data_IF_812832597139
#
_entry.id   IF_812832597139
#
_cell.length_a   1.000
_cell.length_b   1.000
_cell.length_c   1.000
_cell.angle_alpha   90.00
_cell.angle_beta   90.00
_cell.angle_gamma   90.00
#
_symmetry.space_group_name_H-M   'P 1'
#
loop_
_entity.id
_entity.type
_entity.pdbx_description
1 polymer ?
#
# COMPACT_ATOMS: atom_id res chain seq x y z
N UNK A 1 -28.37 7.73 27.37
CA UNK A 1 -29.88 6.79 28.34
C UNK A 1 -28.86 5.71 29.48
N UNK A 2 -28.27 5.94 30.50
CA UNK A 2 -27.67 4.64 30.92
C UNK A 2 -28.24 4.01 31.82
N UNK A 3 -29.25 3.85 32.20
CA UNK A 3 -29.71 2.89 32.92
C UNK A 3 -30.56 1.72 32.36
N UNK A 4 -29.56 0.41 32.79
CA UNK A 4 -29.74 -0.82 32.21
C UNK A 4 -30.94 -1.33 32.67
N UNK A 5 -31.64 -1.29 33.82
CA UNK A 5 -32.49 -1.63 34.29
C UNK A 5 -33.90 -0.65 33.44
N UNK A 6 -33.73 0.65 33.44
CA UNK A 6 -35.01 1.04 32.53
C UNK A 6 -34.72 0.29 31.01
N UNK A 7 -33.76 0.19 30.48
CA UNK A 7 -33.93 -0.48 29.08
C UNK A 7 -34.72 -1.58 29.32
N UNK A 8 -34.27 -2.66 30.28
CA UNK A 8 -35.20 -3.61 30.69
C UNK A 8 -36.36 -3.49 31.28
N UNK A 9 -36.87 -2.85 32.02
CA UNK A 9 -38.29 -2.57 32.22
C UNK A 9 -39.28 -1.88 30.98
N UNK A 10 -38.85 -1.04 30.27
CA UNK A 10 -39.68 0.09 28.77
C UNK A 10 -39.33 -1.19 27.70
N UNK A 11 -38.06 -2.18 27.41
CA UNK A 11 -38.52 -2.63 26.25
C UNK A 11 -38.07 -4.44 26.48
N UNK A 12 -39.08 -4.48 27.19
CA UNK A 12 -38.89 -6.30 27.01
C UNK A 12 -38.69 -7.13 26.34
N UNK A 13 -39.09 -6.96 25.08
CA UNK A 13 -38.75 -7.83 24.35
C UNK A 13 -37.91 -6.85 23.21
N UNK A 14 -36.33 -6.81 23.01
CA UNK A 14 -35.29 -5.92 22.41
C UNK A 14 -36.02 -6.40 20.70
N UNK A 15 -36.52 -5.18 19.84
CA UNK A 15 -37.05 -5.27 18.87
C UNK A 15 -35.60 -6.36 18.42
N UNK A 16 -35.81 -7.42 17.37
CA UNK A 16 -34.69 -8.43 16.46
C UNK A 16 -34.73 -7.49 15.64
N UNK A 17 -33.90 -6.87 15.54
CA UNK A 17 -32.64 -6.00 14.56
C UNK A 17 -32.78 -6.73 13.23
N UNK A 18 -32.82 -6.61 12.16
CA UNK A 18 -32.23 -6.69 10.74
C UNK A 18 -30.65 -6.99 10.90
N UNK A 19 -30.07 -8.06 10.23
CA UNK A 19 -29.04 -7.77 9.70
C UNK A 19 -28.50 -6.21 9.61
N UNK A 20 -29.18 -6.11 8.52
CA UNK A 20 -28.52 -4.65 8.06
C UNK A 20 -28.64 -3.58 9.04
N UNK A 21 -30.14 -3.49 10.14
CA UNK A 21 -30.25 -2.60 11.04
C UNK A 21 -29.12 -2.59 11.72
N UNK A 22 -28.63 -3.86 12.05
CA UNK A 22 -27.61 -4.07 13.04
C UNK A 22 -26.51 -3.59 12.76
N UNK A 23 -26.18 -3.84 11.62
CA UNK A 23 -24.96 -3.47 11.23
C UNK A 23 -24.95 -1.50 10.98
N UNK A 24 -26.01 -1.17 10.13
CA UNK A 24 -25.92 0.44 10.57
C UNK A 24 -25.73 0.94 12.18
N UNK A 25 -26.62 0.26 13.07
CA UNK A 25 -26.75 0.83 14.30
C UNK A 25 -25.51 0.26 14.64
N UNK A 26 -24.32 -0.47 14.48
CA UNK A 26 -22.75 -0.84 14.58
C UNK A 26 -21.92 0.31 14.15
N UNK A 27 -22.42 0.72 13.03
CA UNK A 27 -21.21 1.93 12.37
C UNK A 27 -21.99 3.11 12.96
N UNK A 28 -22.94 3.42 13.46
CA UNK A 28 -23.18 4.46 13.82
C UNK A 28 -22.53 4.70 15.44
N UNK A 29 -22.29 3.83 16.36
CA UNK A 29 -21.86 3.58 17.75
C UNK A 29 -20.10 3.26 17.28
N UNK A 30 -19.90 2.81 15.82
CA UNK A 30 -18.27 3.24 16.07
C UNK A 30 -18.25 5.00 15.43
N UNK A 31 -18.90 5.73 14.73
CA UNK A 31 -18.72 7.16 14.53
C UNK A 31 -19.00 8.05 15.63
N UNK A 32 -20.13 7.69 16.39
CA UNK A 32 -20.44 8.63 18.10
C UNK A 32 -19.57 8.67 18.79
N UNK A 33 -19.38 7.18 19.42
CA UNK A 33 -18.47 6.79 20.43
C UNK A 33 -16.90 6.92 20.07
N UNK A 34 -15.80 7.67 20.84
CA UNK A 34 -14.25 7.49 20.89
C UNK A 34 -13.78 5.99 20.80
N UNK A 35 -13.02 5.75 20.65
CA UNK A 35 -11.98 4.21 21.15
C UNK A 35 -13.03 3.12 20.88
N UNK A 36 -13.76 3.37 19.75
CA UNK A 36 -15.10 1.90 19.25
C UNK A 36 -14.71 2.43 17.50
N UNK A 37 -14.59 0.71 17.80
CA UNK A 37 -14.12 -0.04 15.75
C UNK A 37 -15.44 -0.81 14.87
N UNK A 38 -15.95 -0.88 14.58
CA UNK A 38 -16.69 -1.82 14.03
C UNK A 38 -16.14 -2.68 13.18
N UNK A 39 -15.97 -4.12 13.48
CA UNK A 39 -15.70 -4.78 12.58
C UNK A 39 -16.35 -5.32 11.82
N UNK A 40 -16.62 -5.89 10.74
CA UNK A 40 -17.55 -6.93 9.68
C UNK A 40 -17.83 -8.52 10.23
N UNK A 41 -16.88 -8.59 10.35
CA UNK A 41 -16.43 -10.06 10.14
C UNK A 41 -16.56 -10.52 11.54
N UNK A 42 -16.84 -10.02 12.80
CA UNK A 42 -17.75 -9.88 13.89
C UNK A 42 -18.91 -10.08 14.48
N UNK A 43 -19.45 -8.61 13.15
CA UNK A 43 -20.38 -8.42 13.76
C UNK A 43 -20.60 -7.59 14.48
N UNK A 44 -19.71 -6.97 15.33
CA UNK A 44 -19.64 -6.67 16.74
C UNK A 44 -18.71 -4.96 16.98
N UNK A 45 -18.86 -4.21 18.05
CA UNK A 45 -18.10 -3.16 18.07
C UNK A 45 -17.11 -3.54 19.32
N UNK A 46 -16.25 -3.43 18.79
CA UNK A 46 -14.49 -3.78 19.75
C UNK A 46 -13.99 -2.12 20.31
N UNK A 47 -13.62 -2.19 21.42
CA UNK A 47 -12.73 -1.03 21.78
C UNK A 47 -11.22 -1.47 21.18
N UNK A 48 -10.46 -0.33 20.75
CA UNK A 48 -9.53 -0.09 20.48
C UNK A 48 -8.32 0.21 21.05
N UNK A 49 -7.60 0.45 21.52
CA UNK A 49 -6.35 1.03 22.47
C UNK A 49 -5.23 1.06 21.70
N UNK A 50 -4.36 2.28 21.30
CA UNK A 50 -2.89 2.34 20.97
C UNK A 50 -2.18 2.03 22.30
N UNK A 51 -1.07 0.83 21.94
CA UNK A 51 -0.35 0.04 23.17
C UNK A 51 0.88 1.32 22.57
N UNK A 52 1.45 1.87 23.23
CA UNK A 52 3.16 2.34 23.30
C UNK A 52 3.87 1.13 23.84
N UNK A 53 4.81 0.50 23.09
CA UNK A 53 5.72 -0.54 23.37
C UNK A 53 7.39 0.08 23.36
N UNK A 54 7.52 0.45 24.67
CA UNK A 54 9.01 1.03 24.75
C UNK A 54 9.13 2.54 24.56
N UNK A 55 9.97 3.17 24.86
CA UNK A 55 10.33 4.75 24.67
C UNK A 55 10.78 5.44 22.88
N UNK A 56 10.44 3.62 22.35
CA UNK A 56 10.46 3.86 21.16
C UNK A 56 9.52 4.28 20.45
N UNK A 57 9.04 4.80 19.26
CA UNK A 57 7.84 5.59 19.37
C UNK A 57 6.89 4.53 17.98
N UNK A 58 7.75 3.42 17.64
CA UNK A 58 6.87 2.29 17.61
C UNK A 58 5.58 1.50 17.87
N UNK A 59 4.92 1.84 17.37
CA UNK A 59 2.84 1.69 17.78
C UNK A 59 3.43 0.06 17.26
N UNK A 60 3.16 -0.79 17.92
CA UNK A 60 3.11 -2.21 17.99
C UNK A 60 2.40 -2.87 17.87
N UNK A 61 0.89 -1.99 17.34
CA UNK A 61 -0.42 -2.35 17.15
C UNK A 61 -2.23 -1.51 17.78
N UNK A 62 -2.75 -2.25 17.30
CA UNK A 62 -3.90 -1.49 17.53
C UNK A 62 -4.61 -2.65 18.57
N UNK A 63 -4.55 -3.04 19.74
CA UNK A 63 -5.44 -3.76 20.70
C UNK A 63 -6.97 -3.87 20.78
N UNK A 64 -7.52 -5.09 19.85
CA UNK A 64 -9.23 -5.02 20.07
C UNK A 64 -8.94 -6.08 21.59
N UNK A 65 -10.09 -5.56 21.96
CA UNK A 65 -10.56 -5.81 23.16
C UNK A 65 -10.32 -7.51 23.87
N UNK A 66 -10.78 -8.61 22.95
CA UNK A 66 -11.32 -9.61 22.34
C UNK A 66 -10.77 -9.97 21.06
N UNK A 67 -9.62 -11.17 21.11
CA UNK A 67 -10.16 -12.37 20.34
C UNK A 67 -10.81 -11.97 18.62
N UNK A 68 -10.48 -11.02 18.20
CA UNK A 68 -10.48 -11.00 16.78
C UNK A 68 -9.23 -11.39 15.97
N UNK A 69 -9.58 -12.57 15.67
CA UNK A 69 -8.44 -13.15 14.60
C UNK A 69 -9.03 -12.86 13.51
N UNK A 70 -10.10 -12.54 12.82
CA UNK A 70 -9.85 -12.07 11.30
C UNK A 70 -9.26 -11.02 10.94
N UNK A 71 -8.10 -10.89 11.12
CA UNK A 71 -6.92 -9.89 10.60
C UNK A 71 -6.88 -10.17 9.08
N UNK A 72 -8.09 -9.17 8.33
CA UNK A 72 -7.78 -9.08 6.84
C UNK A 72 -6.50 -8.01 6.67
N UNK A 73 -5.35 -8.66 6.46
CA UNK A 73 -4.13 -7.55 6.26
C UNK A 73 -3.43 -7.33 5.24
N UNK A 74 -3.37 -6.21 4.38
CA UNK A 74 -2.73 -6.01 3.30
C UNK A 74 -0.91 -6.12 3.61
N UNK A 75 -0.29 -7.10 2.95
CA UNK A 75 0.66 -7.47 3.02
C UNK A 75 1.52 -7.22 1.66
N UNK A 76 2.39 -5.80 3.04
CA UNK A 76 2.98 -4.84 2.03
C UNK A 76 4.45 -5.44 1.50
N UNK A 77 4.90 -5.93 0.20
CA UNK A 77 5.97 -7.14 -0.01
C UNK A 77 7.10 -5.90 0.50
N UNK A 78 8.04 -7.30 1.20
CA UNK A 78 9.51 -6.47 1.35
C UNK A 78 9.82 -5.74 3.08
N UNK A 79 8.21 -5.52 3.49
CA UNK A 79 8.27 -5.27 5.17
C UNK A 79 7.69 -6.35 5.88
N UNK A 80 8.52 -6.75 7.00
CA UNK A 80 7.76 -7.99 7.76
C UNK A 80 6.47 -7.83 8.24
N UNK A 81 5.77 -6.91 8.18
CA UNK A 81 4.91 -5.90 8.62
C UNK A 81 3.62 -5.79 7.90
N UNK A 82 2.18 -6.73 8.04
CA UNK A 82 1.44 -6.34 7.59
C UNK A 82 0.59 -5.09 7.55
N UNK A 83 -0.24 -4.35 6.91
CA UNK A 83 -1.24 -3.15 7.33
C UNK A 83 -2.70 -4.20 7.71
N UNK A 84 -2.98 -4.58 8.66
CA UNK A 84 -3.90 -4.53 9.19
C UNK A 84 -5.68 -3.87 9.08
N UNK A 85 -6.16 -4.91 8.22
CA UNK A 85 -7.64 -3.52 7.89
C UNK A 85 -7.96 -2.25 8.66
N UNK A 86 -8.14 -3.34 10.29
CA UNK A 86 -8.68 -2.19 10.94
C UNK A 86 -7.46 -1.40 11.67
N UNK A 87 -6.33 -1.45 11.10
CA UNK A 87 -5.49 -0.34 10.83
C UNK A 87 -5.53 1.05 10.24
N UNK A 88 -5.96 0.28 9.11
CA UNK A 88 -6.49 1.38 7.73
C UNK A 88 -7.70 2.05 8.23
N UNK A 89 -8.58 1.24 8.63
CA UNK A 89 -9.66 1.85 9.29
C UNK A 89 -9.75 2.90 9.88
N UNK A 90 -8.80 2.49 10.81
CA UNK A 90 -8.56 3.86 11.87
C UNK A 90 -8.09 4.54 11.34
N UNK A 91 -7.01 5.21 10.71
CA UNK A 91 -6.23 6.27 10.15
C UNK A 91 -7.17 6.86 9.37
N UNK A 92 -8.57 5.88 8.33
CA UNK A 92 -9.65 6.50 8.18
C UNK A 92 -10.79 7.25 8.55
N UNK A 93 -10.61 6.21 10.23
CA UNK A 93 -12.09 6.82 10.97
C UNK A 93 -11.15 8.41 11.81
N UNK A 94 -9.88 8.59 11.89
CA UNK A 94 -8.99 9.61 12.25
C UNK A 94 -9.45 10.59 11.55
N UNK A 95 -9.28 10.69 9.97
CA UNK A 95 -9.43 11.50 9.17
C UNK A 95 -11.31 11.99 8.83
N UNK A 96 -11.87 11.15 8.83
CA UNK A 96 -13.04 11.31 9.29
C UNK A 96 -13.95 11.87 10.36
N UNK A 97 -13.73 11.40 11.72
CA UNK A 97 -14.22 11.65 12.89
C UNK A 97 -13.61 12.51 13.52
N UNK A 98 -12.15 12.80 13.30
CA UNK A 98 -11.58 13.72 14.04
C UNK A 98 -10.52 12.57 15.19
N UNK A 99 -9.09 13.32 15.66
CA UNK A 99 -8.23 12.73 16.49
C UNK A 99 -9.02 11.35 17.26
N UNK A 100 -9.80 11.81 18.01
CA UNK A 100 -10.74 10.89 19.00
C UNK A 100 -10.98 9.36 18.52
N UNK A 101 -11.29 9.22 17.01
CA UNK A 101 -11.29 8.14 16.67
C UNK A 101 -10.48 7.22 15.81
N UNK A 102 -9.76 7.80 15.77
CA UNK A 102 -8.40 6.46 15.20
C UNK A 102 -6.91 7.51 15.63
N UNK A 103 -6.10 6.79 14.91
CA UNK A 103 -4.69 7.25 14.98
C UNK A 103 -4.22 8.49 13.89
N UNK A 104 -3.19 9.01 13.55
CA UNK A 104 -2.63 9.85 12.54
C UNK A 104 -1.99 8.90 11.20
N UNK A 105 -1.84 9.52 10.46
CA UNK A 105 -1.73 8.67 8.98
C UNK A 105 -0.49 8.16 9.20
N UNK A 106 0.24 9.35 9.86
CA UNK A 106 1.66 8.99 9.98
C UNK A 106 2.11 7.60 10.52
N UNK A 107 1.06 7.37 11.28
CA UNK A 107 1.50 5.99 11.73
C UNK A 107 1.79 4.33 11.24
N UNK A 108 1.07 5.17 10.22
CA UNK A 108 1.25 3.98 8.56
C UNK A 108 2.45 3.80 7.99
N UNK A 109 2.97 5.11 8.17
CA UNK A 109 4.56 5.21 7.62
C UNK A 109 5.86 4.37 8.28
N UNK A 110 6.19 3.97 7.53
CA UNK A 110 7.81 3.41 7.70
C UNK A 110 8.92 3.34 6.69
N UNK A 111 10.08 3.23 7.69
CA UNK A 111 11.06 3.04 6.90
C UNK A 111 12.00 2.05 7.10
N UNK A 112 12.37 1.49 6.33
CA UNK A 112 13.35 -0.09 6.25
C UNK A 112 14.48 0.04 5.52
N UNK A 113 15.81 -0.55 5.87
CA UNK A 113 16.55 -1.03 5.23
C UNK A 113 16.73 -2.51 5.55
N UNK A 114 16.42 -3.49 4.31
CA UNK A 114 17.06 -4.93 4.51
C UNK A 114 18.09 -4.79 3.49
N UNK A 115 19.21 -6.16 3.93
CA UNK A 115 19.79 -6.85 2.81
C UNK A 115 19.26 -8.30 2.54
N UNK A 116 19.48 -8.45 1.01
CA UNK A 116 18.94 -9.48 0.89
C UNK A 116 20.08 -10.23 0.19
N UNK A 117 19.59 -11.69 1.58
CA UNK A 117 20.58 -12.82 1.55
C UNK A 117 21.09 -13.37 0.65
N UNK A 118 19.88 -13.42 -0.17
CA UNK A 118 20.37 -14.37 -1.90
C UNK A 118 21.08 -13.36 -2.95
N UNK A 119 21.23 -12.07 -2.91
CA UNK A 119 21.91 -11.57 -3.90
C UNK A 119 22.70 -10.55 -3.31
N UNK A 120 22.64 -10.11 -2.11
CA UNK A 120 23.37 -9.42 -1.33
C UNK A 120 22.93 -7.59 -1.65
N UNK A 121 21.88 -7.59 -2.42
CA UNK A 121 21.80 -6.08 -2.51
C UNK A 121 20.73 -5.41 -1.44
N UNK A 122 21.39 -4.20 -1.38
CA UNK A 122 20.46 -3.21 -0.27
C UNK A 122 19.40 -2.95 -0.81
N UNK A 123 18.53 -3.16 -0.05
CA UNK A 123 16.95 -2.69 -0.09
C UNK A 123 16.21 -1.44 0.91
N UNK A 124 16.54 -0.03 0.57
CA UNK A 124 15.74 1.11 1.32
C UNK A 124 14.40 0.99 0.66
N UNK A 125 13.62 0.93 1.74
CA UNK A 125 12.18 1.26 1.48
C UNK A 125 11.77 1.87 2.46
N UNK A 126 10.31 2.92 1.63
CA UNK A 126 9.92 4.25 2.58
C UNK A 126 8.62 3.69 2.30
N UNK A 127 7.50 3.59 3.51
CA UNK A 127 6.60 3.49 3.03
C UNK A 127 5.50 4.91 3.50
N UNK A 128 4.52 5.71 2.74
CA UNK A 128 4.02 6.24 2.90
C UNK A 128 2.16 6.12 2.70
N UNK A 129 1.98 6.89 3.36
CA UNK A 129 0.35 6.74 3.29
C UNK A 129 -0.61 8.19 3.41
N UNK A 130 -1.12 8.40 2.21
CA UNK A 130 -2.02 9.45 2.14
C UNK A 130 -3.80 9.03 1.60
N UNK A 131 -4.52 10.61 2.12
CA UNK A 131 -5.37 10.29 1.78
C UNK A 131 -6.01 11.18 0.91
N UNK A 132 -6.62 10.57 -0.36
CA UNK A 132 -7.06 11.36 -1.64
C UNK A 132 -8.30 11.16 -1.83
N UNK A 133 -10.01 12.25 -2.38
CA UNK A 133 -10.93 11.96 -2.34
C UNK A 133 -11.48 10.86 -0.99
N UNK A 134 -11.33 10.87 0.26
CA UNK A 134 -11.63 10.04 1.23
C UNK A 134 -11.32 8.53 0.99
N UNK A 135 -10.02 8.31 0.05
CA UNK A 135 -9.64 7.39 0.06
C UNK A 135 -8.46 7.15 0.19
N UNK A 136 -7.79 5.53 1.07
CA UNK A 136 -6.60 5.26 1.59
C UNK A 136 -5.73 5.29 0.05
N UNK A 137 -4.43 5.43 0.07
CA UNK A 137 -3.88 5.66 -0.76
C UNK A 137 -2.46 5.10 0.04
N UNK A 138 -1.95 4.19 -0.24
CA UNK A 138 -0.14 3.75 0.15
C UNK A 138 0.85 3.85 -0.84
N UNK A 139 1.87 4.55 -0.90
CA UNK A 139 2.63 4.80 -1.59
C UNK A 139 4.01 3.55 -0.98
N UNK A 140 4.62 3.16 -1.61
CA UNK A 140 6.02 2.13 -1.40
C UNK A 140 7.05 2.52 -2.07
N UNK A 141 8.12 2.97 -1.52
CA UNK A 141 8.81 3.23 -2.35
C UNK A 141 9.96 2.48 -2.12
N UNK A 142 10.84 1.82 -2.91
CA UNK A 142 12.32 0.99 -2.95
C UNK A 142 13.20 1.13 -3.73
N UNK A 143 14.41 1.65 -3.10
CA UNK A 143 15.77 1.82 -3.80
C UNK A 143 16.61 0.59 -3.60
N UNK A 144 17.00 0.01 -4.56
CA UNK A 144 17.58 -1.12 -4.90
C UNK A 144 18.79 -0.66 -5.64
N UNK A 145 20.33 -1.11 -4.69
CA UNK A 145 21.30 -0.99 -5.65
C UNK A 145 22.63 -2.04 -4.94
N UNK A 146 22.87 -2.55 -5.99
CA UNK A 146 24.35 -3.76 -5.49
C UNK A 146 25.85 -2.98 -4.81
N UNK A 147 26.06 -3.38 -3.31
CA UNK A 147 27.11 -2.50 -3.17
C UNK A 147 28.11 -2.89 -3.66
N UNK A 148 28.28 -4.12 -4.92
CA UNK A 148 29.39 -4.74 -5.41
C UNK A 148 29.37 -4.29 -7.03
N UNK A 149 28.64 -3.66 -7.28
CA UNK A 149 28.32 -3.37 -8.72
C UNK A 149 27.91 -4.53 -9.85
N UNK A 150 27.31 -5.79 -9.31
CA UNK A 150 27.10 -6.76 -10.42
C UNK A 150 25.64 -6.99 -10.96
N UNK A 151 25.50 -6.02 -12.09
CA UNK A 151 24.45 -6.17 -13.05
C UNK A 151 23.65 -7.52 -13.12
N UNK A 152 24.24 -8.59 -12.99
CA UNK A 152 23.43 -9.58 -13.33
C UNK A 152 22.92 -9.75 -12.10
N UNK A 153 23.13 -9.80 -11.06
CA UNK A 153 22.02 -9.91 -9.60
C UNK A 153 21.08 -8.91 -9.70
N UNK A 154 21.57 -7.73 -10.09
CA UNK A 154 20.35 -6.76 -9.67
C UNK A 154 19.22 -7.10 -11.03
N UNK A 155 19.61 -7.41 -12.09
CA UNK A 155 18.72 -7.86 -13.01
C UNK A 155 17.92 -9.39 -12.29
N UNK A 156 18.72 -10.17 -11.50
CA UNK A 156 17.76 -11.09 -10.96
C UNK A 156 17.25 -11.01 -9.93
N UNK A 157 17.57 -9.87 -9.13
CA UNK A 157 16.79 -9.52 -8.22
C UNK A 157 15.52 -8.68 -8.67
N UNK A 158 15.24 -7.89 -9.72
CA UNK A 158 13.87 -7.51 -10.00
C UNK A 158 13.52 -8.32 -10.12
N UNK A 159 13.82 -9.27 -11.31
CA UNK A 159 12.85 -10.12 -12.29
C UNK A 159 12.48 -11.65 -11.01
N UNK A 160 12.85 -11.45 -10.00
CA UNK A 160 12.05 -12.46 -8.89
C UNK A 160 11.06 -12.45 -8.43
N UNK A 161 10.18 -13.20 -9.49
CA UNK A 161 8.57 -13.10 -9.10
C UNK A 161 8.13 -13.79 -7.71
N UNK A 162 8.66 -14.40 -6.71
CA UNK A 162 8.74 -14.91 -5.53
C UNK A 162 8.09 -13.71 -4.71
N UNK A 163 9.00 -12.75 -4.70
CA UNK A 163 9.01 -11.28 -3.96
C UNK A 163 7.84 -10.35 -3.74
N UNK A 164 7.21 -10.54 -5.49
CA UNK A 164 5.89 -9.34 -6.11
C UNK A 164 6.30 -8.13 -5.75
N UNK A 165 7.87 -7.98 -6.19
CA UNK A 165 8.57 -6.47 -6.55
C UNK A 165 7.83 -5.35 -7.30
N UNK A 166 7.55 -6.01 -8.59
CA UNK A 166 6.81 -5.70 -9.69
C UNK A 166 6.02 -6.30 -9.38
N UNK A 167 4.25 -5.60 -10.41
CA UNK A 167 3.28 -6.40 -10.38
C UNK A 167 3.57 -7.74 -11.51
N UNK A 168 3.37 -9.00 -11.21
CA UNK A 168 3.13 -10.08 -12.02
C UNK A 168 2.72 -9.61 -13.66
N UNK A 169 1.89 -8.73 -13.81
CA UNK A 169 0.92 -8.27 -14.71
C UNK A 169 1.95 -7.27 -15.83
N UNK A 170 2.98 -7.22 -15.31
CA UNK A 170 3.76 -6.22 -15.57
C UNK A 170 3.84 -6.66 -17.33
N UNK A 171 3.99 -8.04 -17.84
CA UNK A 171 3.85 -7.84 -19.09
C UNK A 171 2.82 -7.26 -20.29
N UNK A 172 1.68 -6.95 -19.16
CA UNK A 172 0.42 -6.06 -20.18
C UNK A 172 1.04 -4.54 -20.22
N UNK A 173 2.49 -4.23 -19.53
CA UNK A 173 2.69 -3.21 -19.33
C UNK A 173 3.58 -2.45 -20.96
N UNK A 174 4.62 -4.12 -21.61
CA UNK A 174 4.74 -4.04 -22.61
C UNK A 174 4.21 -4.81 -23.89
N UNK A 175 3.18 -4.63 -23.85
CA UNK A 175 1.96 -4.86 -24.78
C UNK A 175 2.48 -3.12 -26.24
N UNK A 176 3.11 -3.48 -27.05
CA UNK A 176 2.87 -1.82 -28.11
C UNK A 176 2.09 -1.73 -27.53
N UNK A 177 2.07 -0.24 -27.37
CA UNK A 177 0.60 0.97 -27.20
C UNK A 177 0.58 0.79 -28.98
N UNK A 178 -0.80 0.11 -29.11
CA UNK A 178 -0.86 0.43 -30.83
C UNK A 178 -0.95 2.01 -31.04
N UNK A 179 -0.60 2.37 -31.03
CA UNK A 179 0.00 3.55 -31.77
C UNK A 179 -1.48 4.24 -32.63
N UNK A 180 -2.08 5.13 -31.78
CA UNK A 180 -3.39 5.30 -32.91
C UNK A 180 -2.17 6.42 -33.78
N UNK A 181 -2.27 5.94 -34.67
CA UNK A 181 -1.68 6.98 -35.72
C UNK A 181 -2.31 7.94 -36.00
N UNK A 182 -2.08 9.12 -35.55
CA UNK A 182 -2.50 10.36 -36.34
C UNK A 182 -1.02 10.34 -36.69
N UNK A 183 -1.10 10.94 -38.46
CA UNK A 183 0.01 11.24 -38.91
C UNK A 183 0.22 12.74 -39.19
N UNK A 184 0.83 13.47 -38.12
CA UNK A 184 1.42 14.98 -38.90
C UNK A 184 1.49 15.50 -37.48
N UNK A 185 2.48 15.23 -37.20
CA UNK A 185 3.74 16.93 -36.43
C UNK A 185 5.31 15.96 -36.39
N UNK A 186 5.97 17.38 -37.76
CA UNK A 186 7.46 16.52 -37.75
C UNK A 186 7.91 17.85 -36.64
N UNK A 187 8.38 17.72 -35.92
CA UNK A 187 9.24 18.42 -34.83
C UNK A 187 10.66 18.02 -34.92
N UNK A 188 11.14 19.33 -35.40
CA UNK A 188 12.29 19.79 -36.00
C UNK A 188 13.49 19.08 -34.85
N UNK A 189 14.71 18.88 -35.03
CA UNK A 189 15.90 18.23 -33.65
C UNK A 189 16.16 19.65 -33.41
N UNK A 190 16.07 19.74 -32.16
CA UNK A 190 16.51 21.04 -31.36
C UNK A 190 18.01 20.77 -31.06
N UNK A 191 18.67 22.03 -30.98
CA UNK A 191 20.52 21.68 -31.01
C UNK A 191 20.80 21.28 -29.85
N UNK A 192 21.48 20.47 -29.96
CA UNK A 192 22.46 19.87 -29.01
C UNK A 192 22.97 20.74 -28.63
N UNK A 193 23.46 21.04 -27.13
CA UNK A 193 24.11 21.80 -26.44
C UNK A 193 25.69 20.63 -25.80
N UNK A 194 26.64 20.88 -26.11
CA UNK A 194 27.50 20.30 -25.74
C UNK A 194 28.20 20.42 -24.81
N UNK A 195 27.62 20.21 -23.40
CA UNK A 195 27.83 20.50 -21.89
C UNK A 195 28.80 19.30 -21.53
N UNK A 196 30.02 18.93 -21.54
CA UNK A 196 30.93 17.82 -21.07
C UNK A 196 30.51 17.27 -20.37
N UNK A 197 29.12 16.68 -20.29
CA UNK A 197 29.02 15.51 -19.35
C UNK A 197 29.73 14.17 -19.85
N UNK A 198 30.16 13.33 -19.18
CA UNK A 198 30.63 12.53 -19.93
C UNK A 198 29.08 11.31 -20.44
N UNK A 199 29.71 11.01 -21.53
CA UNK A 199 28.83 10.04 -22.83
C UNK A 199 27.78 9.23 -21.84
N UNK A 200 26.36 9.43 -22.36
CA UNK A 200 25.56 9.28 -21.35
C UNK A 200 25.40 7.22 -21.43
N UNK A 201 26.33 7.26 -20.19
CA UNK A 201 26.24 5.61 -20.07
C UNK A 201 24.55 4.60 -20.53
N UNK A 202 25.40 4.12 -21.48
CA UNK A 202 23.91 2.79 -21.85
C UNK A 202 23.55 2.62 -20.88
N UNK A 203 22.00 2.14 -20.83
CA UNK A 203 21.02 1.80 -19.96
C UNK A 203 21.70 0.47 -20.27
N UNK A 204 21.74 -0.29 -18.99
CA UNK A 204 21.21 -2.16 -19.03
C UNK A 204 20.25 -2.79 -19.92
N UNK A 205 20.66 -3.60 -20.95
CA UNK A 205 19.73 -4.27 -21.78
C UNK A 205 18.70 -4.19 -21.10
N UNK A 206 18.51 -4.95 -20.23
CA UNK A 206 17.27 -5.23 -19.27
C UNK A 206 16.67 -4.42 -18.66
N UNK A 207 17.01 -3.23 -18.34
CA UNK A 207 16.41 -2.40 -17.77
C UNK A 207 15.82 -1.18 -19.17
N UNK A 208 16.42 -1.51 -20.45
CA UNK A 208 15.75 -0.63 -21.90
C UNK A 208 14.29 -1.37 -21.89
N UNK A 209 14.13 -2.42 -21.30
CA UNK A 209 12.84 -3.24 -21.04
C UNK A 209 11.33 -2.27 -20.77
N UNK A 210 12.08 -1.68 -19.77
CA UNK A 210 11.31 -0.87 -18.41
C UNK A 210 11.23 0.75 -19.07
N UNK A 211 9.91 1.20 -19.74
CA UNK A 211 9.36 2.59 -19.57
C UNK A 211 10.46 3.18 -18.42
N UNK A 212 10.75 3.81 -17.99
CA UNK A 212 12.10 4.42 -16.99
C UNK A 212 10.95 5.83 -16.78
N UNK A 213 11.12 6.20 -15.75
CA UNK A 213 10.36 7.65 -15.15
C UNK A 213 8.75 7.89 -15.97
N UNK A 214 8.16 6.82 -16.27
CA UNK A 214 6.70 6.95 -16.66
C UNK A 214 5.96 5.82 -15.73
N UNK A 215 4.63 6.79 -15.04
CA UNK A 215 4.05 5.61 -14.68
C UNK A 215 2.73 4.77 -15.06
N UNK A 216 2.68 3.24 -14.53
CA UNK A 216 2.11 2.71 -15.16
C UNK A 216 1.10 1.90 -14.17
N UNK A 217 -0.36 1.78 -14.77
CA UNK A 217 -1.23 1.43 -13.91
C UNK A 217 -1.79 0.04 -14.26
N UNK A 218 -1.45 -1.07 -13.22
CA UNK A 218 -2.16 -2.18 -13.32
C UNK A 218 -3.57 -2.55 -13.20
N UNK A 219 -4.29 -2.18 -13.73
CA UNK A 219 -6.36 -2.10 -13.69
C UNK A 219 -6.59 -3.85 -13.32
N UNK A 220 -5.66 -4.73 -13.13
CA UNK A 220 -5.92 -6.46 -12.54
C UNK A 220 -5.54 -6.02 -11.14
N UNK A 221 -4.09 -5.45 -10.56
CA UNK A 221 -3.75 -5.14 -9.13
C UNK A 221 -4.40 -3.87 -8.68
N UNK A 222 -5.20 -2.67 -9.40
CA UNK A 222 -5.12 -1.16 -8.91
C UNK A 222 -3.84 -0.70 -8.70
N UNK A 223 -3.50 -1.16 -8.94
CA UNK A 223 -1.43 -0.61 -8.58
C UNK A 223 -1.04 0.40 -9.62
N UNK A 224 -0.64 1.97 -9.34
CA UNK A 224 0.47 2.52 -10.33
C UNK A 224 1.95 2.02 -9.84
N UNK A 225 2.71 1.91 -10.88
CA UNK A 225 3.99 1.59 -10.80
C UNK A 225 5.01 2.74 -11.83
N UNK A 226 6.11 3.15 -10.87
CA UNK A 226 6.66 3.83 -11.68
C UNK A 226 8.64 3.65 -11.30
N UNK A 227 9.46 3.26 -12.34
CA UNK A 227 10.56 2.37 -12.03
C UNK A 227 11.44 3.54 -12.56
N UNK A 228 12.66 4.21 -12.19
CA UNK A 228 13.66 5.01 -12.16
C UNK A 228 14.98 4.63 -11.98
N UNK A 229 15.81 4.57 -12.90
CA UNK A 229 16.85 3.91 -12.87
C UNK A 229 17.68 5.53 -12.65
N UNK A 230 18.92 5.38 -11.48
CA UNK A 230 20.00 6.25 -11.84
C UNK A 230 21.28 5.46 -11.44
N UNK A 231 22.28 6.43 -11.54
CA UNK A 231 24.00 6.04 -11.24
C UNK A 231 24.12 6.29 -10.00
N UNK A 232 24.40 5.17 -8.96
CA UNK A 232 24.88 5.56 -7.70
C UNK A 232 26.16 4.89 -7.54
N UNK A 233 27.06 6.80 -6.95
CA UNK A 233 27.90 6.52 -6.62
C UNK A 233 29.12 7.12 -7.08
N UNK A 234 30.64 7.04 -6.76
CA UNK A 234 31.17 6.88 -7.88
C UNK A 234 32.50 5.61 -8.56
N UNK A 235 31.65 4.80 -8.66
CA UNK A 235 32.04 3.41 -8.39
C UNK A 235 30.99 2.53 -9.54
N UNK A 236 31.17 2.34 -10.80
CA UNK A 236 30.20 2.11 -11.60
C UNK A 236 28.79 1.43 -11.52
N UNK A 237 28.14 1.77 -10.82
CA UNK A 237 26.71 0.71 -9.94
C UNK A 237 25.61 1.70 -10.36
N UNK A 238 24.22 0.79 -11.05
CA UNK A 238 23.43 1.41 -11.31
C UNK A 238 22.40 1.04 -9.90
N UNK A 239 21.36 2.02 -9.43
CA UNK A 239 20.47 2.07 -8.29
C UNK A 239 19.14 2.04 -9.11
N UNK A 240 18.14 1.18 -8.57
CA UNK A 240 17.32 1.16 -9.47
C UNK A 240 16.06 1.81 -8.36
N UNK A 241 15.26 2.46 -8.44
CA UNK A 241 14.19 3.08 -7.69
C UNK A 241 12.63 2.02 -7.90
N UNK A 242 11.70 2.26 -7.61
CA UNK A 242 10.22 1.11 -7.79
C UNK A 242 9.71 2.40 -6.70
N UNK A 243 9.13 2.79 -7.26
CA UNK A 243 7.69 3.57 -6.59
C UNK A 243 6.32 2.85 -7.21
N UNK A 244 5.76 2.41 -6.05
CA UNK A 244 4.28 1.86 -6.19
C UNK A 244 2.43 2.35 -5.32
N UNK A 245 2.70 2.73 -5.74
CA UNK A 245 0.52 3.55 -5.27
C UNK A 245 -0.11 2.41 -5.07
N UNK A 246 -0.79 2.02 -4.24
CA UNK A 246 -1.56 0.93 -3.96
C UNK A 246 -2.81 1.74 -3.14
N UNK A 247 -3.89 1.63 -4.18
CA UNK A 247 -4.93 2.33 -3.67
C UNK A 247 -5.98 0.97 -2.88
N UNK A 248 -6.21 1.73 -1.48
CA UNK A 248 -6.77 0.66 -0.32
C UNK A 248 -8.25 1.12 -0.18
N UNK A 249 -8.83 1.75 -0.87
CA UNK A 249 -10.34 2.17 -0.91
C UNK A 249 -10.54 3.14 0.26
N UNK A 250 -11.93 3.03 0.55
CA UNK A 250 -12.19 3.81 1.80
C UNK A 250 -12.45 3.36 2.95
N UNK A 251 -11.59 2.16 3.10
CA UNK A 251 -11.42 0.94 4.46
C UNK A 251 -13.24 1.17 5.03
N UNK A 252 -13.53 1.56 4.85
CA UNK A 252 -15.32 1.10 5.16
C UNK A 252 -15.70 -0.27 5.45
N UNK A 253 -15.37 -1.33 4.76
CA UNK A 253 -15.58 -2.48 4.52
C UNK A 253 -14.15 -3.17 3.98
N UNK A 254 -14.48 -4.64 4.85
CA UNK A 254 -13.33 -5.87 4.20
C UNK A 254 -13.39 -6.27 2.70
N UNK A 255 -14.39 -6.15 2.87
CA UNK A 255 -15.56 -6.34 1.39
C UNK A 255 -15.10 -5.35 0.23
N UNK A 256 -14.98 -4.03 0.81
CA UNK A 256 -14.21 -3.25 -0.61
C UNK A 256 -13.31 -3.67 -1.72
N UNK A 257 -13.66 -3.36 -2.99
CA UNK A 257 -13.29 -4.46 -3.47
C UNK A 257 -12.08 -3.77 -3.86
N UNK A 258 -11.14 -2.87 -3.78
CA UNK A 258 -9.72 -2.52 -3.63
C UNK A 258 -9.21 -3.17 -2.57
N UNK A 259 -9.83 -3.23 -1.44
CA UNK A 259 -8.87 -3.66 -0.44
C UNK A 259 -8.84 -4.92 -1.08
N UNK A 260 -9.81 -6.08 -1.17
CA UNK A 260 -9.34 -7.36 -1.25
C UNK A 260 -8.33 -7.86 -2.71
N UNK A 261 -8.60 -6.45 -3.55
CA UNK A 261 -7.47 -6.64 -4.32
C UNK A 261 -6.44 -6.43 -4.19
N UNK A 262 -5.93 -5.79 -2.95
CA UNK A 262 -5.02 -5.68 -2.35
C UNK A 262 -4.06 -7.05 -1.76
N UNK A 263 -5.21 -7.49 -1.09
CA UNK A 263 -4.43 -8.66 -0.16
C UNK A 263 -4.38 -10.21 -0.45
N UNK A 264 -4.46 -10.30 -2.25
CA UNK A 264 -4.45 -11.22 -3.19
C UNK A 264 -3.29 -11.03 -3.80
N UNK A 265 -2.57 -10.38 -3.53
CA UNK A 265 -0.69 -10.55 -4.63
C UNK A 265 -1.13 -10.87 -5.90
N UNK A 266 -1.90 -11.18 -6.64
CA UNK A 266 -1.91 -10.67 -7.85
C UNK A 266 -2.39 -12.49 -8.22
N UNK A 267 -2.64 -13.82 -7.01
CA UNK A 267 -3.68 -14.68 -7.22
C UNK A 267 -5.12 -14.15 -7.47
N UNK A 268 -5.36 -14.22 -9.07
CA UNK A 268 -6.75 -14.27 -9.93
C UNK A 268 -6.78 -16.05 -9.81
N UNK A 269 -8.12 -16.69 -9.90
CA UNK A 269 -8.45 -17.84 -10.45
C UNK A 269 -7.84 -17.99 -12.05
N UNK A 270 -6.71 -18.67 -12.22
CA UNK A 270 -6.89 -19.36 -14.09
C UNK A 270 -8.06 -19.63 -14.39
N UNK A 271 -8.71 -18.76 -14.67
CA UNK A 271 -10.19 -19.53 -15.92
C UNK A 271 -9.33 -20.77 -17.14
#
# INVERSE_FOLDING_TARGET
MTCRRYCLSYFPEWPSLDAKSTETLLIMLEKDVPNLLYCSKCAIVHTWRLYRYSNVDYMSGVYLSRSCRHASAFHTPNFRESIQYQSARLAMNYHLYGPTHGFPLNMLEKDGERRDDKTNMVVKSTQQARIVDDELILRISRKVHNPNGSMKRLESFLRDDNDQKICRHHTIWNAPQRSSTDPAASASPAPVVDDGSPAPLSLPPFLANFPLGVVFSCPACLVDVQVKASWYGTTERWSVTIDTWTQLGACRSVDDPKWKSSQSGGAFPSS
#
